data_IF_914186833307
#
_entry.id   IF_914186833307
#
_cell.length_a   1.000
_cell.length_b   1.000
_cell.length_c   1.000
_cell.angle_alpha   90.00
_cell.angle_beta   90.00
_cell.angle_gamma   90.00
#
_symmetry.space_group_name_H-M   'P 1'
#
loop_
_entity.id
_entity.type
_entity.pdbx_description
1 polymer ?
#
# COMPACT_ATOMS: atom_id res chain seq x y z
N UNK A 1 -51.92 -37.57 38.20
CA UNK A 1 -51.97 -36.06 37.30
C UNK A 1 -50.19 -35.78 37.48
N UNK A 2 -49.52 -36.12 37.90
CA UNK A 2 -47.84 -35.47 38.06
C UNK A 2 -47.14 -36.38 36.96
N UNK A 3 -47.52 -37.65 36.13
CA UNK A 3 -46.56 -38.19 35.28
C UNK A 3 -47.68 -37.96 34.17
N UNK A 4 -48.70 -37.34 33.96
CA UNK A 4 -49.20 -36.53 32.49
C UNK A 4 -48.73 -34.94 32.30
N UNK A 5 -48.14 -34.35 33.20
CA UNK A 5 -47.83 -33.30 33.09
C UNK A 5 -45.66 -33.23 32.74
N UNK A 6 -45.40 -34.85 33.37
CA UNK A 6 -43.83 -34.69 33.04
C UNK A 6 -43.71 -35.54 31.70
N UNK A 7 -44.56 -35.82 31.17
CA UNK A 7 -44.73 -36.27 29.87
C UNK A 7 -45.01 -35.17 28.50
N UNK A 8 -46.06 -34.73 29.33
CA UNK A 8 -45.93 -32.87 28.33
C UNK A 8 -45.07 -32.08 28.80
N UNK A 9 -43.92 -32.49 29.28
CA UNK A 9 -42.74 -31.35 29.50
C UNK A 9 -41.62 -31.90 28.32
N UNK A 10 -41.60 -33.08 28.49
CA UNK A 10 -40.81 -34.14 27.64
C UNK A 10 -41.27 -33.88 26.38
N UNK A 11 -42.29 -34.31 26.00
CA UNK A 11 -42.95 -33.78 24.46
C UNK A 11 -42.39 -32.57 23.83
N UNK A 12 -42.54 -31.07 24.99
CA UNK A 12 -42.53 -29.98 24.34
C UNK A 12 -40.73 -29.84 24.64
N UNK A 13 -40.28 -30.16 25.43
CA UNK A 13 -38.79 -30.27 24.95
C UNK A 13 -38.04 -30.56 23.93
N UNK A 14 -38.66 -31.86 23.66
CA UNK A 14 -38.38 -32.54 22.37
C UNK A 14 -38.93 -31.98 20.51
N UNK A 15 -39.70 -31.06 20.58
CA UNK A 15 -40.34 -30.64 20.07
C UNK A 15 -39.70 -29.16 19.67
N UNK A 16 -38.67 -28.70 20.85
CA UNK A 16 -38.17 -27.36 20.45
C UNK A 16 -37.02 -27.62 19.98
N UNK A 17 -36.40 -29.13 20.47
CA UNK A 17 -35.04 -29.25 19.34
C UNK A 17 -35.37 -29.43 18.28
N UNK A 18 -36.18 -30.12 17.82
CA UNK A 18 -36.89 -30.17 16.36
C UNK A 18 -36.89 -28.78 15.06
N UNK A 19 -37.13 -27.73 15.79
CA UNK A 19 -36.59 -26.58 15.38
C UNK A 19 -35.05 -25.48 15.36
N UNK A 20 -33.94 -27.05 15.50
CA UNK A 20 -32.98 -26.80 15.45
C UNK A 20 -32.81 -26.64 13.87
N UNK A 21 -31.73 -25.21 13.47
CA UNK A 21 -31.29 -25.33 12.55
C UNK A 21 -31.46 -25.51 11.14
N UNK A 22 -32.23 -24.65 10.70
CA UNK A 22 -32.11 -24.05 8.94
C UNK A 22 -31.02 -24.46 8.57
N UNK A 23 -29.71 -24.83 8.49
CA UNK A 23 -28.90 -24.98 7.38
C UNK A 23 -29.13 -24.30 6.25
N UNK A 24 -28.80 -22.85 6.45
CA UNK A 24 -29.48 -22.17 5.28
C UNK A 24 -28.33 -22.71 4.33
N UNK A 25 -28.69 -23.51 3.19
CA UNK A 25 -28.34 -23.88 2.14
C UNK A 25 -27.43 -22.81 1.58
N UNK A 26 -26.17 -23.26 1.40
CA UNK A 26 -25.08 -22.11 0.73
C UNK A 26 -25.81 -22.94 -0.50
N UNK A 27 -26.43 -21.49 -0.64
CA UNK A 27 -26.48 -20.58 -2.40
C UNK A 27 -25.46 -21.48 -3.30
N UNK A 28 -25.13 -22.24 -3.95
CA UNK A 28 -24.28 -23.06 -5.21
C UNK A 28 -24.89 -22.40 -6.19
N UNK A 29 -25.90 -22.04 -6.08
CA UNK A 29 -26.69 -21.36 -7.61
C UNK A 29 -26.66 -19.73 -8.02
N UNK A 30 -26.19 -19.17 -7.16
CA UNK A 30 -25.35 -17.91 -7.19
C UNK A 30 -25.00 -17.83 -8.74
N UNK A 31 -25.47 -17.67 -9.99
CA UNK A 31 -24.47 -17.14 -11.35
C UNK A 31 -23.10 -16.18 -10.73
N UNK A 32 -22.06 -17.07 -10.89
CA UNK A 32 -21.06 -16.49 -10.55
C UNK A 32 -19.97 -16.69 -11.51
N UNK A 33 -19.87 -15.37 -12.38
CA UNK A 33 -19.01 -15.25 -13.42
C UNK A 33 -17.68 -15.89 -12.97
N UNK A 34 -16.87 -16.20 -14.04
CA UNK A 34 -14.89 -17.07 -14.05
C UNK A 34 -14.96 -15.05 -14.47
N UNK A 35 -13.76 -14.88 -13.49
CA UNK A 35 -12.86 -13.91 -13.85
C UNK A 35 -11.62 -13.66 -13.67
N UNK A 36 -11.03 -14.14 -14.88
CA UNK A 36 -9.62 -14.27 -15.40
C UNK A 36 -9.07 -13.37 -15.28
N UNK A 37 -7.72 -12.87 -14.27
CA UNK A 37 -6.66 -12.08 -14.22
C UNK A 37 -5.63 -12.03 -14.69
N UNK A 38 -5.32 -11.30 -15.50
CA UNK A 38 -3.39 -11.93 -16.34
C UNK A 38 -3.26 -10.20 -15.65
N UNK A 39 -1.67 -10.68 -15.24
CA UNK A 39 -0.78 -9.36 -14.39
C UNK A 39 0.55 -9.33 -15.72
N UNK A 40 0.30 -8.03 -16.15
CA UNK A 40 1.32 -7.83 -17.01
C UNK A 40 2.86 -6.78 -16.35
N UNK A 41 3.30 -7.43 -16.27
CA UNK A 41 4.89 -7.10 -15.60
C UNK A 41 5.95 -6.49 -16.83
N UNK A 42 5.70 -6.13 -17.75
CA UNK A 42 6.09 -5.47 -19.16
C UNK A 42 7.17 -4.19 -18.30
N UNK A 43 8.24 -4.13 -18.62
CA UNK A 43 8.67 -2.62 -17.75
C UNK A 43 9.19 -2.61 -16.38
N UNK A 44 8.99 -4.23 -15.72
CA UNK A 44 9.30 -3.94 -14.38
C UNK A 44 11.02 -4.78 -14.14
N UNK A 45 11.97 -3.90 -13.71
CA UNK A 45 13.45 -4.49 -14.23
C UNK A 45 13.83 -5.34 -12.35
N UNK A 46 12.97 -4.98 -12.00
CA UNK A 46 13.41 -5.19 -10.12
C UNK A 46 12.66 -6.67 -10.24
N UNK A 47 13.33 -7.40 -8.61
CA UNK A 47 12.50 -8.87 -8.54
C UNK A 47 10.83 -8.74 -8.60
N UNK A 48 10.61 -9.78 -9.25
CA UNK A 48 8.40 -9.01 -9.53
C UNK A 48 8.15 -9.79 -8.00
N UNK A 49 7.45 -9.42 -7.71
CA UNK A 49 6.86 -9.42 -5.99
C UNK A 49 5.92 -11.03 -6.16
N UNK A 50 5.93 -11.84 -5.01
CA UNK A 50 5.23 -12.87 -4.80
C UNK A 50 4.09 -13.36 -5.22
N UNK A 51 3.12 -12.12 -4.97
CA UNK A 51 1.62 -12.03 -5.45
C UNK A 51 0.97 -10.91 -5.47
N UNK A 52 -0.13 -11.08 -5.78
CA UNK A 52 -0.73 -9.73 -5.34
C UNK A 52 -2.75 -10.16 -4.58
N UNK A 53 -2.62 -9.18 -3.82
CA UNK A 53 -3.97 -9.43 -2.95
C UNK A 53 -5.10 -8.31 -4.07
N UNK A 54 -5.97 -8.52 -4.25
CA UNK A 54 -7.49 -8.29 -5.02
C UNK A 54 -8.59 -8.14 -4.20
N UNK A 55 -9.08 -6.69 -4.05
CA UNK A 55 -10.30 -6.75 -3.27
C UNK A 55 -11.47 -6.15 -4.21
N UNK A 56 -12.65 -6.36 -4.26
CA UNK A 56 -13.64 -6.10 -5.54
C UNK A 56 -14.67 -5.45 -4.19
N UNK A 57 -14.65 -4.34 -4.73
CA UNK A 57 -15.60 -3.22 -3.88
C UNK A 57 -16.73 -3.50 -4.46
N UNK A 58 -17.92 -3.79 -4.08
CA UNK A 58 -19.27 -3.63 -4.59
C UNK A 58 -20.05 -2.21 -4.42
N UNK A 59 -19.98 -2.13 -5.58
CA UNK A 59 -20.89 -0.67 -5.91
C UNK A 59 -22.36 -0.87 -5.41
N UNK A 60 -22.77 -1.92 -5.01
CA UNK A 60 -24.20 -2.18 -4.75
C UNK A 60 -24.38 -1.98 -3.35
N UNK A 61 -25.46 -1.99 -2.51
CA UNK A 61 -25.57 -1.89 -1.00
C UNK A 61 -25.37 -3.52 -0.75
N UNK A 62 -26.33 -4.02 -0.88
CA UNK A 62 -26.09 -5.71 -1.23
C UNK A 62 -24.87 -6.65 -1.66
N UNK A 63 -24.43 -5.77 -2.32
CA UNK A 63 -22.91 -6.78 -2.77
C UNK A 63 -22.17 -7.29 -1.53
N UNK A 64 -21.44 -8.30 -1.31
CA UNK A 64 -20.34 -8.24 -0.65
C UNK A 64 -18.99 -7.90 -1.19
N UNK A 65 -18.05 -7.14 -0.18
CA UNK A 65 -16.60 -7.36 -0.71
C UNK A 65 -16.00 -8.85 -1.06
N UNK A 66 -14.91 -8.84 -2.06
CA UNK A 66 -14.41 -9.98 -2.15
C UNK A 66 -12.99 -9.67 -2.22
N UNK A 67 -12.73 -10.40 -1.43
CA UNK A 67 -11.31 -10.11 -1.26
C UNK A 67 -10.20 -11.61 -1.19
N UNK A 68 -9.39 -11.72 -2.37
CA UNK A 68 -8.32 -12.35 -2.39
C UNK A 68 -7.45 -12.54 -2.55
N UNK A 69 -6.34 -13.67 -3.04
CA UNK A 69 -4.44 -13.39 -3.23
C UNK A 69 -4.70 -14.07 -4.44
N UNK A 70 -3.71 -14.21 -5.06
CA UNK A 70 -3.36 -14.07 -6.84
C UNK A 70 -1.97 -14.58 -6.82
N UNK A 71 -1.69 -15.21 -7.63
CA UNK A 71 -0.11 -15.16 -8.05
C UNK A 71 0.32 -13.70 -8.81
N UNK A 72 2.00 -13.62 -8.36
CA UNK A 72 2.54 -12.71 -9.64
C UNK A 72 1.43 -12.82 -11.34
N UNK A 73 1.16 -13.75 -11.77
CA UNK A 73 0.75 -13.89 -12.80
C UNK A 73 -0.63 -14.09 -13.16
N UNK A 74 -1.30 -13.31 -12.07
CA UNK A 74 -2.73 -13.58 -11.98
C UNK A 74 -3.60 -14.85 -11.62
N UNK A 75 -4.49 -15.02 -11.75
CA UNK A 75 -5.59 -15.86 -11.76
C UNK A 75 -6.92 -16.30 -11.39
N UNK A 76 -7.67 -16.71 -11.47
CA UNK A 76 -9.36 -16.84 -11.82
C UNK A 76 -9.92 -16.77 -10.46
N UNK A 77 -10.78 -15.40 -10.56
CA UNK A 77 -11.64 -15.36 -8.98
C UNK A 77 -13.31 -15.43 -9.17
N UNK A 78 -13.69 -15.92 -8.61
CA UNK A 78 -15.41 -16.00 -8.40
C UNK A 78 -15.98 -15.04 -7.97
N UNK A 79 -16.82 -13.78 -8.92
CA UNK A 79 -17.16 -12.87 -8.83
C UNK A 79 -18.53 -12.84 -8.73
N UNK A 80 -19.60 -12.34 -7.62
CA UNK A 80 -20.92 -12.25 -8.64
C UNK A 80 -20.79 -11.30 -9.64
N UNK A 81 -22.15 -11.42 -10.97
CA UNK A 81 -22.54 -10.13 -11.73
C UNK A 81 -23.08 -9.06 -10.78
N UNK A 82 -22.14 -7.75 -11.08
CA UNK A 82 -22.17 -6.32 -10.69
C UNK A 82 -21.30 -5.40 -11.19
N UNK A 83 -21.17 -4.25 -10.51
CA UNK A 83 -20.33 -3.19 -10.81
C UNK A 83 -19.34 -3.35 -9.31
N UNK A 84 -18.27 -2.99 -9.44
CA UNK A 84 -17.13 -2.74 -8.53
C UNK A 84 -16.44 -2.11 -8.81
N UNK A 85 -15.89 -1.30 -7.66
CA UNK A 85 -14.46 -0.47 -7.53
C UNK A 85 -13.33 -2.01 -7.18
N UNK A 86 -12.04 -1.41 -8.02
CA UNK A 86 -11.39 -2.79 -7.57
C UNK A 86 -9.97 -2.24 -7.48
N UNK A 87 -9.21 -2.89 -6.35
CA UNK A 87 -7.86 -2.22 -5.94
C UNK A 87 -6.94 -3.59 -6.17
N UNK A 88 -5.69 -3.77 -6.57
CA UNK A 88 -5.10 -5.18 -6.46
C UNK A 88 -3.86 -4.02 -6.05
N UNK A 89 -3.18 -5.36 -5.06
CA UNK A 89 -1.53 -4.72 -4.52
C UNK A 89 -0.89 -5.74 -4.84
N UNK A 90 0.52 -5.70 -4.96
CA UNK A 90 1.56 -6.42 -3.88
C UNK A 90 1.37 -6.69 -2.41
N UNK A 91 1.76 -8.04 -1.66
CA UNK A 91 1.04 -7.81 -0.34
C UNK A 91 2.43 -8.32 0.48
N UNK A 92 3.99 -8.50 -0.03
CA UNK A 92 5.06 -9.24 0.22
C UNK A 92 6.08 -7.78 0.24
N UNK A 93 5.37 -6.63 0.90
CA UNK A 93 6.42 -5.63 1.22
C UNK A 93 7.12 -5.65 2.97
N UNK A 94 7.81 -4.96 3.32
CA UNK A 94 8.48 -5.05 4.45
C UNK A 94 8.05 -3.85 5.66
N UNK A 95 7.77 -3.11 4.95
CA UNK A 95 7.30 -1.77 5.87
C UNK A 95 6.54 -1.05 5.29
N UNK A 96 5.62 -1.55 3.96
CA UNK A 96 4.19 -1.03 3.97
C UNK A 96 3.49 -1.72 4.70
N UNK A 97 2.35 -0.79 5.54
CA UNK A 97 1.36 -1.35 6.03
C UNK A 97 -0.31 -0.96 4.83
N UNK A 98 -1.06 -1.61 4.98
CA UNK A 98 -2.59 -1.56 4.70
C UNK A 98 -3.54 -1.08 5.65
N UNK A 99 -4.41 -0.08 5.46
CA UNK A 99 -6.10 0.27 6.40
C UNK A 99 -6.68 0.74 5.71
N UNK A 100 -7.90 1.19 6.28
CA UNK A 100 -8.96 1.57 5.87
C UNK A 100 -9.47 0.50 4.84
N UNK A 101 -9.83 -1.01 4.91
CA UNK A 101 -10.02 -1.53 3.83
C UNK A 101 -11.49 -2.09 3.99
N UNK A 102 -11.84 -1.49 4.65
CA UNK A 102 -13.94 -1.83 4.57
C UNK A 102 -14.56 -1.00 3.26
N UNK A 103 -13.50 -0.03 2.72
CA UNK A 103 -13.89 1.32 2.23
C UNK A 103 -13.19 1.00 1.01
N UNK A 104 -13.52 1.08 -0.34
CA UNK A 104 -12.48 1.53 -1.42
C UNK A 104 -12.39 3.42 -1.51
N UNK A 105 -12.38 4.12 -0.97
CA UNK A 105 -12.58 5.52 -0.83
C UNK A 105 -11.33 5.69 0.56
N UNK A 106 -11.33 4.54 1.36
CA UNK A 106 -10.51 5.08 2.56
C UNK A 106 -9.02 4.01 2.49
N UNK A 107 -9.41 3.33 1.69
CA UNK A 107 -7.72 1.76 1.89
C UNK A 107 -6.76 2.93 1.34
N UNK A 108 -5.79 2.97 2.45
CA UNK A 108 -4.57 3.61 2.12
C UNK A 108 -3.69 2.44 2.53
N UNK A 109 -2.48 2.83 1.67
CA UNK A 109 -1.08 2.51 1.91
C UNK A 109 -0.18 3.27 3.20
N UNK A 110 0.41 3.12 4.04
CA UNK A 110 1.55 3.80 4.92
C UNK A 110 2.58 3.57 5.17
N UNK A 111 3.47 3.35 6.25
CA UNK A 111 4.55 2.89 6.61
C UNK A 111 4.50 3.33 8.26
N UNK A 112 5.12 2.27 8.77
CA UNK A 112 4.87 2.31 10.03
C UNK A 112 6.18 3.38 11.12
N UNK A 113 6.16 3.67 12.39
CA UNK A 113 7.20 4.54 12.84
C UNK A 113 8.41 3.52 13.14
N UNK A 114 9.53 4.45 12.74
CA UNK A 114 10.49 3.59 12.96
C UNK A 114 10.95 4.73 14.62
N UNK A 115 12.03 4.13 15.53
CA UNK A 115 11.94 4.13 16.66
C UNK A 115 13.64 4.89 16.41
N UNK A 116 13.35 6.42 16.78
CA UNK A 116 14.50 6.81 16.98
C UNK A 116 15.81 6.57 17.15
N UNK A 117 16.45 6.06 15.46
CA UNK A 117 17.99 5.84 15.38
C UNK A 117 18.80 6.59 15.29
N UNK A 118 19.41 7.19 16.33
CA UNK A 118 20.45 7.96 16.16
C UNK A 118 20.35 9.72 15.95
N UNK A 119 19.24 9.97 15.51
CA UNK A 119 18.96 11.51 15.76
C UNK A 119 18.67 12.06 17.01
N UNK A 120 19.16 12.56 18.04
CA UNK A 120 18.96 13.07 19.18
C UNK A 120 17.55 14.03 19.11
N UNK A 121 16.35 14.07 19.37
CA UNK A 121 15.37 14.66 19.22
C UNK A 121 14.37 13.54 18.75
N UNK A 122 12.74 13.64 19.78
CA UNK A 122 11.72 13.26 20.13
C UNK A 122 10.55 13.14 19.07
N UNK A 123 11.32 13.52 17.79
CA UNK A 123 10.23 13.39 16.61
C UNK A 123 10.14 11.91 15.78
N UNK A 124 8.99 11.98 15.96
CA UNK A 124 8.48 10.22 15.20
C UNK A 124 8.90 10.49 14.17
N UNK A 125 9.74 9.15 13.03
CA UNK A 125 10.07 9.49 11.89
C UNK A 125 8.97 8.23 11.09
N UNK A 126 9.08 7.62 10.35
CA UNK A 126 8.22 6.69 9.81
C UNK A 126 9.02 6.04 8.37
N UNK A 127 9.37 4.74 8.23
CA UNK A 127 10.36 4.45 7.43
C UNK A 127 10.01 4.64 6.13
N UNK A 128 11.16 4.53 4.81
CA UNK A 128 10.44 4.62 4.07
C UNK A 128 9.64 3.95 3.17
N UNK A 129 8.81 3.67 1.85
CA UNK A 129 8.15 2.65 1.16
C UNK A 129 9.15 1.98 0.38
N UNK A 130 8.04 0.33 0.87
CA UNK A 130 8.96 -0.72 -0.02
C UNK A 130 8.39 -0.29 -1.34
N UNK A 131 8.78 -0.81 -2.42
CA UNK A 131 8.08 -0.83 -3.97
C UNK A 131 6.88 -1.39 -3.57
N UNK A 132 5.74 -0.72 -3.90
CA UNK A 132 4.29 -1.24 -3.96
C UNK A 132 3.83 -0.92 -5.27
N UNK A 133 3.22 -2.39 -5.67
CA UNK A 133 2.88 -2.11 -7.72
C UNK A 133 1.27 -2.08 -7.10
N UNK A 134 0.41 -1.24 -7.86
CA UNK A 134 -0.79 -1.03 -7.62
C UNK A 134 -1.51 -1.05 -9.02
N UNK A 135 -2.67 -1.97 -8.76
CA UNK A 135 -3.99 -1.65 -9.70
C UNK A 135 -4.77 -1.12 -9.30
N UNK A 136 -6.07 -0.16 -9.72
CA UNK A 136 -7.05 0.44 -9.67
C UNK A 136 -7.94 0.72 -10.79
N UNK A 137 -9.05 0.29 -10.39
CA UNK A 137 -10.28 0.49 -11.63
C UNK A 137 -11.24 0.86 -10.92
N UNK A 138 -11.58 2.01 -10.94
CA UNK A 138 -13.01 2.72 -10.30
C UNK A 138 -14.29 2.20 -10.72
N UNK A 139 -14.67 1.30 -12.06
CA UNK A 139 -15.56 0.75 -12.13
C UNK A 139 -16.07 -0.04 -13.38
N UNK A 140 -15.55 -1.54 -12.64
CA UNK A 140 -15.71 -2.63 -13.52
C UNK A 140 -16.94 -3.05 -13.61
N UNK A 141 -17.54 -3.41 -14.91
CA UNK A 141 -18.95 -3.97 -14.96
C UNK A 141 -18.68 -5.53 -15.40
N UNK A 142 -19.09 -6.74 -14.56
CA UNK A 142 -18.90 -8.17 -14.70
C UNK A 142 -20.38 -8.46 -14.87
N UNK A 143 -20.90 -8.98 -16.16
CA UNK A 143 -22.00 -9.09 -16.87
C UNK A 143 -22.32 -10.48 -16.45
N UNK A 144 -23.94 -10.77 -15.98
CA UNK A 144 -24.00 -12.28 -15.96
C UNK A 144 -24.32 -13.05 -16.73
N UNK A 145 -22.78 -13.38 -17.30
CA UNK A 145 -22.26 -14.45 -18.57
C UNK A 145 -22.04 -15.66 -17.81
N UNK A 146 -21.89 -17.31 -18.81
CA UNK A 146 -21.72 -18.16 -18.67
C UNK A 146 -19.95 -18.05 -19.22
N UNK A 147 -19.78 -16.83 -19.89
CA UNK A 147 -18.38 -17.02 -20.70
C UNK A 147 -17.46 -16.26 -19.31
N UNK A 148 -16.00 -16.52 -19.45
CA UNK A 148 -15.10 -16.40 -18.03
C UNK A 148 -15.03 -14.73 -19.26
N UNK A 149 -14.69 -13.73 -18.25
CA UNK A 149 -14.17 -12.65 -18.08
C UNK A 149 -12.83 -12.20 -18.25
N UNK A 150 -11.96 -12.08 -19.25
CA UNK A 150 -10.59 -12.18 -19.38
C UNK A 150 -10.52 -10.35 -18.87
N UNK A 151 -9.33 -10.18 -18.17
CA UNK A 151 -8.84 -9.30 -17.47
C UNK A 151 -7.06 -8.85 -17.86
N UNK A 152 -6.59 -8.12 -18.87
CA UNK A 152 -5.62 -7.64 -18.89
C UNK A 152 -4.58 -6.63 -17.89
N UNK A 153 -4.37 -6.50 -16.78
CA UNK A 153 -4.04 -5.83 -16.16
C UNK A 153 -2.42 -5.65 -15.83
N UNK A 154 -2.36 -4.25 -15.83
CA UNK A 154 -0.88 -3.89 -15.49
C UNK A 154 -0.56 -2.64 -14.08
N UNK A 155 0.10 -3.47 -13.31
CA UNK A 155 0.79 -2.85 -12.16
C UNK A 155 1.04 -1.98 -12.36
N UNK A 156 1.44 -0.87 -11.41
CA UNK A 156 2.04 0.59 -11.73
C UNK A 156 2.87 0.95 -10.21
N UNK A 157 3.89 0.79 -10.49
CA UNK A 157 5.11 1.40 -9.38
C UNK A 157 4.17 2.27 -8.49
N UNK A 158 4.11 2.40 -7.51
CA UNK A 158 3.25 4.25 -6.98
C UNK A 158 4.64 4.87 -6.24
N UNK A 159 5.78 3.87 -5.48
CA UNK A 159 7.04 3.90 -5.00
C UNK A 159 7.60 5.06 -5.61
N UNK A 160 8.50 5.90 -5.33
CA UNK A 160 9.12 6.62 -6.37
C UNK A 160 11.02 6.53 -5.08
N UNK A 161 11.99 6.58 -5.24
CA UNK A 161 13.16 6.51 -5.09
C UNK A 161 14.00 8.01 -6.00
N UNK A 162 14.31 8.71 -4.67
CA UNK A 162 14.88 9.85 -4.78
C UNK A 162 16.73 9.60 -4.35
N UNK A 163 17.27 9.88 -5.34
CA UNK A 163 19.07 10.23 -5.14
C UNK A 163 19.37 11.59 -4.89
N UNK A 164 20.37 11.30 -4.35
CA UNK A 164 20.94 12.67 -3.46
C UNK A 164 22.48 12.45 -3.43
N UNK A 165 23.14 13.63 -3.85
CA UNK A 165 25.02 13.56 -3.28
C UNK A 165 24.73 15.27 -3.24
N UNK A 166 25.58 15.72 -1.70
CA UNK A 166 26.29 16.62 -1.15
C UNK A 166 27.60 16.29 -0.77
N UNK A 167 27.84 18.12 -1.47
CA UNK A 167 29.36 18.28 -0.92
C UNK A 167 29.39 18.97 0.55
N UNK A 168 30.54 17.51 1.59
CA UNK A 168 30.56 18.29 2.82
C UNK A 168 31.90 18.09 2.85
N UNK A 169 32.41 18.72 3.97
CA UNK A 169 34.09 19.04 4.43
C UNK A 169 33.65 18.17 5.48
N UNK A 170 34.88 18.05 6.62
CA UNK A 170 34.88 17.54 7.43
C UNK A 170 34.39 16.10 8.05
N UNK A 171 33.87 15.29 6.85
CA UNK A 171 33.82 13.92 7.04
C UNK A 171 34.44 13.07 7.73
N UNK A 172 35.76 13.23 8.01
CA UNK A 172 36.67 12.11 8.65
C UNK A 172 36.26 12.19 10.04
N UNK A 173 35.77 12.94 10.75
CA UNK A 173 35.46 12.54 11.68
C UNK A 173 33.91 12.46 12.32
N UNK A 174 33.06 11.78 10.98
CA UNK A 174 32.03 11.31 11.03
C UNK A 174 31.62 10.00 11.14
N UNK A 175 31.14 8.81 12.15
CA UNK A 175 30.93 8.03 12.24
C UNK A 175 30.00 6.95 11.37
N UNK A 176 28.64 7.79 11.38
CA UNK A 176 27.27 7.19 10.61
C UNK A 176 26.24 8.93 10.43
N UNK A 177 26.28 8.36 8.95
CA UNK A 177 25.48 10.23 9.02
C UNK A 177 23.72 9.35 8.51
N UNK A 178 22.72 9.54 8.81
CA UNK A 178 21.20 9.36 9.06
C UNK A 178 20.26 10.46 8.64
N UNK A 179 19.63 10.46 7.89
CA UNK A 179 18.64 11.68 7.52
C UNK A 179 16.77 11.42 7.26
N UNK A 180 16.32 12.82 7.42
CA UNK A 180 14.61 12.44 7.22
C UNK A 180 14.89 13.65 5.98
N UNK A 181 13.12 13.31 5.52
CA UNK A 181 12.92 14.30 4.28
C UNK A 181 11.58 14.67 5.13
N UNK A 182 11.11 15.67 5.01
CA UNK A 182 9.64 16.62 5.11
C UNK A 182 8.99 17.09 3.68
N UNK A 183 7.75 17.26 3.64
CA UNK A 183 7.22 17.61 2.42
C UNK A 183 6.77 16.52 1.55
N UNK A 184 7.32 14.90 1.47
CA UNK A 184 6.77 14.11 0.54
C UNK A 184 5.44 13.31 1.17
N UNK A 185 4.98 12.54 0.25
CA UNK A 185 3.97 11.87 0.49
C UNK A 185 4.10 10.70 1.23
N UNK A 186 3.84 10.23 2.59
CA UNK A 186 4.43 9.07 3.78
C UNK A 186 3.15 8.30 3.22
N UNK A 187 1.94 8.26 2.81
CA UNK A 187 0.91 7.69 2.90
C UNK A 187 0.61 7.49 0.83
N UNK A 188 0.01 6.81 0.77
CA UNK A 188 -0.63 6.69 -0.62
C UNK A 188 -2.66 5.95 -0.53
N UNK A 189 -3.57 6.74 -0.70
CA UNK A 189 -4.80 6.38 -1.38
C UNK A 189 -4.78 5.28 -2.07
N UNK A 190 -4.98 4.27 -2.10
CA UNK A 190 -5.02 3.09 -3.38
C UNK A 190 -6.17 3.52 -4.04
N UNK A 191 -7.40 3.86 -3.77
CA UNK A 191 -8.70 3.80 -4.18
C UNK A 191 -8.45 5.04 -5.36
N UNK A 192 -8.21 6.23 -5.22
CA UNK A 192 -7.63 7.77 -5.80
C UNK A 192 -6.38 7.53 -6.20
N UNK A 193 -5.19 6.37 -6.57
CA UNK A 193 -4.14 6.87 -6.82
C UNK A 193 -3.85 8.00 -6.29
N UNK A 194 -3.12 8.27 -5.20
CA UNK A 194 -2.86 9.68 -4.93
C UNK A 194 -1.61 9.12 -3.76
N UNK A 195 -0.98 10.67 -3.60
CA UNK A 195 0.17 10.29 -1.96
C UNK A 195 -0.70 11.81 -1.40
N UNK A 196 -0.69 10.93 -0.24
CA UNK A 196 -1.44 12.39 1.11
C UNK A 196 0.28 12.56 1.78
N UNK A 197 0.06 13.77 2.61
CA UNK A 197 0.84 13.72 3.35
C UNK A 197 1.09 12.96 4.60
N UNK A 198 2.10 13.06 5.37
CA UNK A 198 2.13 12.12 6.81
C UNK A 198 2.39 13.22 7.51
N UNK A 199 2.04 13.25 9.08
CA UNK A 199 2.71 13.74 9.85
C UNK A 199 3.95 13.51 10.59
N UNK A 200 4.70 12.71 10.13
CA UNK A 200 5.95 12.20 9.89
C UNK A 200 7.04 12.78 9.19
N UNK A 201 8.39 13.06 8.96
CA UNK A 201 9.24 12.80 8.03
C UNK A 201 10.10 11.11 7.93
N UNK A 202 9.96 11.17 6.60
CA UNK A 202 10.60 9.77 5.71
C UNK A 202 12.29 9.82 6.36
N UNK A 203 12.19 8.34 7.23
CA UNK A 203 13.50 8.29 7.74
C UNK A 203 14.57 7.39 6.60
N UNK A 204 15.74 8.20 6.70
CA UNK A 204 16.77 7.45 5.63
C UNK A 204 18.31 7.24 6.13
N UNK A 205 19.20 6.26 5.49
CA UNK A 205 20.92 6.46 5.89
C UNK A 205 21.53 7.55 5.14
N UNK A 206 22.22 7.41 5.33
CA UNK A 206 23.08 8.27 4.29
C UNK A 206 24.98 7.79 4.32
N UNK A 207 25.70 7.79 2.80
CA UNK A 207 27.05 7.62 3.47
C UNK A 207 27.99 8.42 3.12
N UNK A 208 28.74 9.08 3.58
CA UNK A 208 30.01 9.95 3.78
C UNK A 208 31.48 9.19 2.92
N UNK A 209 31.73 9.53 2.07
CA UNK A 209 33.03 9.18 1.40
C UNK A 209 33.69 10.46 0.51
N UNK A 210 35.08 10.41 0.70
CA UNK A 210 36.03 11.36 -0.12
C UNK A 210 35.39 13.16 0.00
N UNK A 211 34.85 13.34 1.01
CA UNK A 211 34.37 15.04 0.88
C UNK A 211 32.67 15.06 0.23
N UNK A 212 31.99 13.67 -0.17
CA UNK A 212 30.90 13.86 -0.76
C UNK A 212 29.54 12.88 0.21
N UNK A 213 28.65 13.67 0.68
CA UNK A 213 27.35 12.45 1.22
C UNK A 213 26.47 12.26 0.05
N UNK A 214 26.12 11.37 0.18
CA UNK A 214 25.40 9.83 -0.92
C UNK A 214 24.14 9.55 -0.03
N UNK A 215 22.94 9.45 -0.51
CA UNK A 215 21.89 8.81 -0.28
C UNK A 215 20.91 8.79 -1.01
N UNK A 216 20.02 7.89 -0.33
CA UNK A 216 18.70 7.61 -1.13
C UNK A 216 17.46 7.63 -0.58
N UNK A 217 16.13 7.85 -0.44
CA UNK A 217 15.23 7.35 0.18
C UNK A 217 13.89 7.25 -0.89
N UNK A 218 13.00 6.84 -0.26
CA UNK A 218 11.32 6.31 -0.69
C UNK A 218 10.50 6.73 -0.35
N UNK A 219 9.52 7.31 -1.44
CA UNK A 219 8.14 7.95 -0.83
C UNK A 219 7.34 7.20 -2.15
N UNK A 220 5.97 8.16 -1.63
CA UNK A 220 4.92 7.44 -2.47
C UNK A 220 4.88 8.72 -3.61
N UNK A 221 5.60 9.42 -3.78
CA UNK A 221 5.79 11.02 -4.41
C UNK A 221 5.41 11.82 -3.53
N UNK A 222 5.01 12.85 -4.68
CA UNK A 222 4.70 14.39 -4.21
C UNK A 222 3.09 14.05 -3.28
N UNK A 223 2.90 14.57 -2.31
CA UNK A 223 1.31 14.86 -1.70
C UNK A 223 0.65 15.94 -3.24
N UNK A 224 -0.22 15.06 -2.59
CA UNK A 224 -1.81 15.65 -4.08
C UNK A 224 -1.38 17.11 -3.61
N UNK A 225 -1.97 17.38 -2.42
CA UNK A 225 -2.58 19.16 -1.64
C UNK A 225 -0.79 19.51 -2.32
N UNK A 226 0.40 19.29 -2.36
CA UNK A 226 1.71 19.77 -2.33
C UNK A 226 1.85 20.35 -3.51
N UNK A 227 1.35 19.02 -4.95
CA UNK A 227 1.48 19.97 -6.40
C UNK A 227 0.58 20.71 -6.57
N UNK A 228 -0.79 21.56 -5.66
CA UNK A 228 -1.47 22.21 -6.28
C UNK A 228 -0.93 23.62 -5.41
N UNK A 229 -0.06 24.00 -4.90
CA UNK A 229 0.82 24.72 -4.23
C UNK A 229 1.93 25.41 -4.08
N UNK A 230 2.50 25.67 -5.61
CA UNK A 230 3.59 26.03 -5.98
C UNK A 230 4.45 26.68 -4.48
N UNK A 231 5.12 26.54 -3.93
CA UNK A 231 5.91 26.61 -2.52
C UNK A 231 6.23 25.86 -1.46
N UNK A 232 5.56 24.61 -1.23
CA UNK A 232 5.71 23.44 -0.82
C UNK A 232 7.16 23.01 -0.92
N UNK A 233 7.75 23.60 0.11
CA UNK A 233 9.60 23.18 0.05
C UNK A 233 9.69 21.44 0.57
N UNK A 234 10.18 21.06 0.37
CA UNK A 234 10.77 19.62 0.78
C UNK A 234 11.97 20.26 2.00
N UNK A 235 11.86 19.80 2.78
CA UNK A 235 13.09 19.75 3.88
C UNK A 235 13.93 18.52 3.80
N UNK A 236 15.24 18.49 3.66
CA UNK A 236 16.20 17.16 3.91
C UNK A 236 17.13 17.86 5.47
N UNK A 237 17.15 16.89 6.44
CA UNK A 237 17.54 16.98 7.25
C UNK A 237 18.64 15.91 7.09
N UNK A 238 20.06 16.26 7.82
CA UNK A 238 20.86 15.20 7.58
C UNK A 238 21.54 15.49 9.19
N UNK A 239 21.74 14.27 10.25
CA UNK A 239 21.98 14.07 11.47
C UNK A 239 23.52 13.27 11.03
N UNK A 240 24.55 14.22 10.83
CA UNK A 240 26.45 13.65 10.99
C UNK A 240 26.46 13.17 12.79
N UNK A 241 26.72 11.90 13.07
CA UNK A 241 27.03 11.44 14.42
C UNK A 241 28.53 11.25 14.37
N UNK A 242 29.36 11.98 15.09
CA UNK A 242 30.98 11.97 14.92
C UNK A 242 31.03 10.74 16.09
N UNK A 243 32.62 10.45 15.51
CA UNK A 243 33.33 9.67 16.64
C UNK A 243 32.96 9.54 18.04
N UNK A 244 32.94 11.20 18.23
CA UNK A 244 33.13 11.06 19.98
C UNK A 244 31.60 11.21 20.24
N UNK A 245 30.58 10.44 19.61
CA UNK A 245 29.35 10.39 19.71
C UNK A 245 28.46 11.93 19.87
N UNK A 246 28.90 13.21 19.69
CA UNK A 246 28.42 14.09 19.08
C UNK A 246 27.47 14.25 17.94
N UNK A 247 26.25 14.58 17.73
CA UNK A 247 25.53 15.15 16.63
C UNK A 247 25.73 16.55 16.21
N UNK A 248 25.77 16.49 14.67
CA UNK A 248 25.91 17.88 14.23
C UNK A 248 24.65 17.51 12.92
N UNK A 249 23.37 18.40 13.16
CA UNK A 249 22.13 18.69 12.18
C UNK A 249 22.82 19.51 10.75
N UNK A 250 21.90 19.42 10.11
CA UNK A 250 22.26 20.59 8.72
C UNK A 250 20.90 19.92 7.87
N UNK A 251 20.33 21.22 7.66
CA UNK A 251 18.76 21.31 7.25
C UNK A 251 19.19 21.82 5.59
N UNK A 252 18.10 21.08 5.08
CA UNK A 252 18.28 21.60 3.17
C UNK A 252 17.47 21.94 2.87
N UNK A 253 16.75 22.80 2.15
CA UNK A 253 15.45 23.36 1.33
C UNK A 253 15.65 22.81 -0.02
N UNK A 254 15.09 21.58 -0.14
CA UNK A 254 15.24 20.70 -1.84
C UNK A 254 13.80 21.67 -2.75
N UNK A 255 14.35 22.67 -3.69
CA UNK A 255 13.08 22.96 -4.52
C UNK A 255 13.51 21.25 -5.44
N UNK A 256 12.43 20.46 -5.73
CA UNK A 256 12.27 19.39 -6.76
C UNK A 256 12.26 20.28 -7.86
N UNK A 257 13.17 20.45 -9.04
CA UNK A 257 12.93 20.64 -10.39
C UNK A 257 12.24 18.73 -10.57
N UNK A 258 10.81 19.12 -10.94
CA UNK A 258 10.40 17.72 -11.18
C UNK A 258 10.87 17.81 -13.25
N UNK A 259 12.16 16.65 -13.06
CA UNK A 259 12.20 16.63 -14.85
C UNK A 259 11.54 15.19 -14.50
N UNK A 260 10.09 15.59 -15.29
CA UNK A 260 9.80 13.84 -16.18
C UNK A 260 10.94 13.62 -16.80
N UNK A 261 11.01 12.20 -16.03
CA UNK A 261 12.02 10.74 -17.38
C UNK A 261 11.20 11.46 -18.41
N UNK A 262 12.45 12.12 -19.30
CA UNK A 262 12.25 12.03 -20.82
C UNK A 262 11.71 11.16 -21.74
N UNK A 263 10.58 10.83 -21.90
CA UNK A 263 10.52 9.84 -23.05
C UNK A 263 11.89 9.40 -24.36
N UNK A 264 12.62 10.72 -24.26
CA UNK A 264 14.00 9.80 -25.28
C UNK A 264 14.91 9.36 -24.30
N UNK A 265 15.04 8.99 -22.64
CA UNK A 265 16.30 7.79 -22.62
C UNK A 265 16.05 6.66 -22.28
N UNK A 266 14.92 6.01 -23.38
CA UNK A 266 14.43 4.67 -23.37
C UNK A 266 15.11 4.06 -25.35
N UNK A 267 15.43 5.54 -25.78
CA UNK A 267 15.89 4.55 -27.28
C UNK A 267 17.76 4.76 -27.41
N UNK A 268 18.39 4.01 -27.27
CA UNK A 268 19.63 3.50 -27.69
C UNK A 268 20.57 2.57 -26.57
N UNK A 269 20.28 1.48 -26.57
CA UNK A 269 21.57 0.54 -26.54
C UNK A 269 20.82 -0.93 -26.64
#
# INVERSE_FOLDING_TARGET
>A
MQDTRYILLVLLSSLLMLTGCSRRELLDDYPVSGVDIKLDWNGVTDKLPEGVRVIFYPKSAEGRKIDTYLSVRGGKVKVPPGRYSVVAYNYDTETVQIRGEEAYETIEAFTGYCNGLGIAGTEKMVWGPDPLYVVQIDDLHIANSEEELLLDWKPKLVVKTYFFKIKVEGLEYVSSIVGSVEGMAGCYCLGRCCGMMCDAPIYFEAQGRSGEVTGSFTAFGMPEAAISRAGDKIKLTLAFIKVDKTVQKAEIDICLLYTSPSPRDVEES
#
